data_IF_919964842817
#
_entry.id   IF_919964842817
#
_cell.length_a   1.000
_cell.length_b   1.000
_cell.length_c   1.000
_cell.angle_alpha   90.00
_cell.angle_beta   90.00
_cell.angle_gamma   90.00
#
_symmetry.space_group_name_H-M   'P 1'
#
loop_
_entity.id
_entity.type
_entity.pdbx_description
1 polymer ?
#
# COMPACT_ATOMS: atom_id res chain seq x y z
N UNK A 1 4.19 23.19 -8.76
CA UNK A 1 4.40 21.46 -9.30
C UNK A 1 2.98 21.41 -9.21
N UNK A 2 2.45 20.66 -10.28
CA UNK A 2 1.49 20.08 -10.90
C UNK A 2 1.50 18.06 -10.46
N UNK A 3 0.92 17.89 -9.25
CA UNK A 3 0.97 16.37 -9.09
C UNK A 3 -0.08 15.35 -9.20
N UNK A 4 0.21 14.45 -9.81
CA UNK A 4 -0.97 13.36 -10.09
C UNK A 4 -0.69 12.13 -9.02
N UNK A 5 -1.76 11.42 -8.01
CA UNK A 5 -1.37 10.68 -7.36
C UNK A 5 -3.07 9.72 -7.82
N UNK A 6 -2.31 8.41 -7.74
CA UNK A 6 -3.45 6.95 -8.20
C UNK A 6 -3.02 6.27 -7.20
N UNK A 7 -4.23 5.99 -6.98
CA UNK A 7 -4.64 4.75 -5.88
C UNK A 7 -4.83 5.23 -4.80
N UNK A 8 -5.01 4.70 -3.68
CA UNK A 8 -4.82 4.85 -2.24
C UNK A 8 -4.91 3.84 -1.43
N UNK A 9 -3.99 3.80 -0.21
CA UNK A 9 -3.72 3.01 0.93
C UNK A 9 -3.43 3.21 1.99
N UNK A 10 -4.42 3.12 3.00
CA UNK A 10 -4.46 3.30 4.15
C UNK A 10 -4.18 4.73 4.82
N UNK A 11 -4.53 5.61 4.02
CA UNK A 11 -4.79 7.16 4.14
C UNK A 11 -3.28 7.99 3.49
N UNK A 12 -2.88 6.99 3.19
CA UNK A 12 -1.20 7.26 2.47
C UNK A 12 -1.59 8.57 1.61
N UNK A 13 -2.03 8.22 0.47
CA UNK A 13 -2.09 9.75 -0.57
C UNK A 13 -3.17 10.64 -0.36
N UNK A 14 -4.12 10.08 0.58
CA UNK A 14 -4.85 11.95 0.78
C UNK A 14 -3.52 12.48 2.21
N UNK A 15 -3.24 11.74 2.78
CA UNK A 15 -2.05 12.53 3.80
C UNK A 15 -1.07 13.15 2.95
N UNK A 16 -0.57 12.96 1.64
CA UNK A 16 0.48 13.54 0.80
C UNK A 16 -0.36 14.54 0.08
N UNK A 17 -1.18 14.11 -0.46
CA UNK A 17 -2.57 15.25 -1.31
C UNK A 17 -2.28 16.12 -0.20
N UNK A 18 -2.54 16.65 1.65
CA UNK A 18 -3.16 17.60 1.79
C UNK A 18 -1.59 18.14 2.26
N UNK A 19 -0.78 17.78 2.12
CA UNK A 19 0.67 17.95 2.57
C UNK A 19 1.09 18.93 1.58
N UNK A 20 1.00 18.44 -0.03
CA UNK A 20 1.62 19.13 -0.81
C UNK A 20 0.63 19.86 -1.39
N UNK A 21 -0.35 20.24 -1.47
CA UNK A 21 -1.40 21.50 -1.34
C UNK A 21 -0.62 22.57 -0.18
N UNK A 22 -0.50 22.26 1.06
CA UNK A 22 -0.40 23.19 2.05
C UNK A 22 1.12 23.71 1.41
N UNK A 23 2.36 23.00 0.63
CA UNK A 23 3.25 23.26 0.86
C UNK A 23 3.13 24.01 -0.70
N UNK A 24 2.16 24.28 -1.38
CA UNK A 24 1.41 25.28 -2.44
C UNK A 24 1.87 24.16 -4.02
N UNK A 25 1.71 23.23 -4.16
CA UNK A 25 1.53 22.44 -4.96
C UNK A 25 0.11 22.52 -5.46
N UNK A 26 -0.32 21.83 -6.64
CA UNK A 26 -1.24 21.64 -7.82
C UNK A 26 -1.81 19.73 -7.48
N UNK A 27 -2.36 19.56 -7.00
CA UNK A 27 -2.53 18.25 -6.84
C UNK A 27 -3.73 17.35 -6.69
N UNK A 28 -4.04 16.27 -7.70
CA UNK A 28 -4.64 15.39 -8.34
C UNK A 28 -4.88 14.63 -7.50
N UNK A 29 -5.81 14.20 -6.50
CA UNK A 29 -5.66 12.13 -6.15
C UNK A 29 -6.71 11.61 -6.79
N UNK A 30 -6.94 10.34 -7.51
CA UNK A 30 -7.33 9.50 -8.17
C UNK A 30 -7.70 8.23 -7.32
N UNK A 31 -9.05 7.59 -6.79
CA UNK A 31 -8.71 6.46 -6.05
C UNK A 31 -10.13 5.91 -5.97
N UNK A 32 -10.13 4.57 -5.54
CA UNK A 32 -11.15 4.39 -4.63
C UNK A 32 -11.56 4.48 -3.40
N UNK A 33 -10.24 5.05 -2.27
CA UNK A 33 -10.77 5.42 -1.29
C UNK A 33 -10.29 4.27 -0.19
N UNK A 34 -9.71 3.50 -0.67
CA UNK A 34 -9.07 2.23 0.13
C UNK A 34 -10.46 1.33 0.81
N UNK A 35 -11.20 1.48 -0.28
CA UNK A 35 -12.65 0.16 0.07
C UNK A 35 -13.44 1.46 1.23
N UNK A 36 -13.95 0.23 2.07
CA UNK A 36 -14.99 0.93 3.11
C UNK A 36 -14.25 2.09 3.97
N UNK A 37 -12.98 2.48 3.76
CA UNK A 37 -12.44 3.35 4.58
C UNK A 37 -12.85 4.42 3.87
N UNK A 38 -13.40 5.02 2.96
CA UNK A 38 -13.09 5.81 1.97
C UNK A 38 -12.69 7.29 2.14
N UNK A 39 -11.84 6.88 2.31
CA UNK A 39 -10.68 8.48 2.40
C UNK A 39 -11.04 9.49 1.31
N UNK A 40 -10.43 10.81 1.39
CA UNK A 40 -11.31 11.81 0.52
C UNK A 40 -9.96 11.45 -0.68
N UNK A 41 -10.53 12.07 -1.66
CA UNK A 41 -10.38 11.74 -3.47
C UNK A 41 -11.02 13.01 -3.92
N UNK A 42 -9.80 13.20 -4.73
CA UNK A 42 -10.54 14.47 -5.80
C UNK A 42 -11.63 13.62 -7.04
N UNK A 43 -11.45 12.68 -8.11
CA UNK A 43 -12.24 11.69 -8.52
C UNK A 43 -11.86 10.36 -8.08
N UNK A 44 -13.33 10.19 -7.34
CA UNK A 44 -13.45 8.56 -7.23
C UNK A 44 -13.59 7.50 -8.44
N UNK A 45 -13.19 7.07 -8.80
CA UNK A 45 -13.04 5.21 -9.19
C UNK A 45 -13.23 4.22 -8.49
N UNK A 46 -14.48 3.48 -8.39
CA UNK A 46 -14.51 2.20 -7.63
C UNK A 46 -15.66 1.57 -8.64
N UNK A 47 -15.03 0.11 -8.22
CA UNK A 47 -16.06 -1.00 -8.49
C UNK A 47 -17.89 -1.24 -7.76
N UNK A 48 -18.54 -0.81 -8.17
CA UNK A 48 -19.84 -0.51 -7.95
C UNK A 48 -20.83 -1.80 -8.45
N UNK A 49 -20.82 -2.90 -9.02
CA UNK A 49 -21.22 -3.81 -9.46
C UNK A 49 -20.11 -4.56 -9.59
N UNK A 50 -20.79 -5.62 -9.42
CA UNK A 50 -20.18 -7.42 -9.85
C UNK A 50 -19.91 -7.61 -11.28
N UNK A 51 -19.43 -9.22 -11.89
CA UNK A 51 -18.85 -9.37 -13.18
C UNK A 51 -18.81 -7.86 -14.17
N UNK A 52 -19.08 -8.43 -15.89
CA UNK A 52 -19.17 -7.95 -16.92
C UNK A 52 -19.83 -6.15 -17.17
N UNK A 53 -20.69 -6.05 -16.23
CA UNK A 53 -21.09 -4.56 -15.95
C UNK A 53 -20.56 -3.85 -15.23
N UNK A 54 -19.71 -4.41 -14.04
CA UNK A 54 -19.09 -3.55 -13.45
C UNK A 54 -17.54 -3.42 -13.66
N UNK A 55 -17.28 -4.22 -14.60
CA UNK A 55 -16.08 -3.77 -15.14
C UNK A 55 -16.16 -2.56 -16.43
N UNK A 56 -17.01 -2.72 -17.15
CA UNK A 56 -17.72 -1.69 -17.83
C UNK A 56 -17.53 -0.44 -17.55
N UNK A 57 -18.55 -0.33 -15.96
CA UNK A 57 -18.61 0.90 -15.21
C UNK A 57 -17.64 1.37 -14.92
N UNK A 58 -16.39 0.50 -14.43
CA UNK A 58 -15.22 0.50 -13.96
C UNK A 58 -14.33 1.79 -14.76
N UNK A 59 -14.40 0.72 -16.53
CA UNK A 59 -13.44 0.77 -17.68
C UNK A 59 -13.86 2.34 -17.59
N UNK A 60 -15.47 2.65 -17.91
CA UNK A 60 -16.01 4.65 -18.55
C UNK A 60 -15.53 4.83 -17.33
N UNK A 61 -15.56 4.82 -15.70
CA UNK A 61 -14.91 5.49 -15.25
C UNK A 61 -13.60 6.13 -15.18
N UNK A 62 -12.84 5.42 -15.49
CA UNK A 62 -11.14 5.44 -16.31
C UNK A 62 -11.10 6.28 -16.91
N UNK A 63 -12.14 6.12 -18.08
CA UNK A 63 -12.06 6.87 -19.98
C UNK A 63 -12.75 8.05 -19.60
N UNK A 64 -13.47 8.50 -19.21
CA UNK A 64 -14.03 10.17 -18.34
C UNK A 64 -13.29 11.40 -18.01
N UNK A 65 -12.18 10.81 -16.91
CA UNK A 65 -11.54 11.94 -16.52
C UNK A 65 -10.28 11.90 -17.31
N UNK A 66 -9.91 10.74 -17.99
CA UNK A 66 -8.39 10.46 -19.14
C UNK A 66 -7.57 11.94 -19.30
N UNK A 67 -8.38 12.75 -20.07
CA UNK A 67 -8.20 13.78 -20.74
C UNK A 67 -7.41 15.09 -19.49
N UNK A 68 -8.24 14.81 -18.31
CA UNK A 68 -7.49 15.60 -17.36
C UNK A 68 -6.32 15.02 -16.51
N UNK A 69 -5.89 13.99 -16.64
CA UNK A 69 -5.27 13.02 -16.20
C UNK A 69 -3.48 13.38 -16.98
N UNK A 70 -3.31 14.25 -17.40
CA UNK A 70 -2.15 14.55 -18.21
C UNK A 70 -1.61 16.07 -18.21
N UNK A 71 -0.10 15.81 -18.81
CA UNK A 71 0.54 17.45 -18.33
C UNK A 71 0.73 17.72 -16.86
N UNK A 72 0.85 16.61 -16.11
CA UNK A 72 1.57 17.01 -14.71
C UNK A 72 2.75 16.50 -14.46
N UNK A 73 3.32 17.17 -13.93
CA UNK A 73 5.08 17.19 -13.81
C UNK A 73 5.64 15.56 -12.62
N UNK A 74 4.52 15.71 -11.96
CA UNK A 74 4.61 13.86 -11.46
C UNK A 74 3.35 13.07 -11.51
N UNK A 75 3.64 12.10 -12.29
CA UNK A 75 2.57 11.03 -11.58
C UNK A 75 3.23 10.08 -10.63
N UNK A 76 2.57 9.98 -9.65
CA UNK A 76 2.51 8.94 -8.06
C UNK A 76 1.62 7.80 -8.26
N UNK A 77 2.36 6.34 -8.05
CA UNK A 77 1.04 5.41 -7.80
C UNK A 77 1.60 4.43 -6.99
N UNK A 78 0.36 4.48 -6.01
CA UNK A 78 0.12 3.99 -4.96
C UNK A 78 1.17 2.31 -4.66
N UNK A 79 1.27 1.88 -5.80
CA UNK A 79 1.10 0.39 -5.76
C UNK A 79 1.59 -0.15 -7.52
N UNK A 80 2.33 -1.28 -7.79
CA UNK A 80 1.78 -2.09 -9.52
C UNK A 80 0.70 -1.95 -9.51
N UNK A 81 0.06 -2.91 -8.81
CA UNK A 81 -1.89 -2.96 -8.87
C UNK A 81 -2.32 -1.32 -8.30
N UNK A 82 -2.57 -0.91 -9.06
CA UNK A 82 -3.23 0.42 -8.85
C UNK A 82 -4.86 0.70 -8.51
N UNK A 83 -5.68 -0.40 -9.71
CA UNK A 83 -6.68 -0.37 -9.65
C UNK A 83 -7.58 -2.12 -9.52
N UNK A 84 -9.24 -2.08 -9.66
CA UNK A 84 -9.92 -3.40 -9.56
C UNK A 84 -9.48 -3.94 -11.21
N UNK A 85 -9.51 -3.36 -11.50
CA UNK A 85 -9.14 -4.28 -13.23
C UNK A 85 -8.38 -5.19 -13.39
N UNK A 86 -7.85 -6.23 -14.68
CA UNK A 86 -7.55 -6.88 -15.18
C UNK A 86 -5.96 -6.34 -14.92
N UNK A 87 -4.76 -7.41 -14.78
CA UNK A 87 -3.16 -6.37 -14.84
C UNK A 87 -2.87 -5.82 -16.25
N UNK A 88 -3.33 -6.57 -17.42
CA UNK A 88 -3.43 -6.05 -18.64
C UNK A 88 -3.91 -4.77 -19.03
N UNK A 89 -5.24 -4.62 -18.21
CA UNK A 89 -5.51 -3.18 -18.39
C UNK A 89 -4.65 -2.14 -17.32
N UNK A 90 -4.73 -2.65 -16.48
CA UNK A 90 -3.53 -1.45 -15.76
C UNK A 90 -2.01 -0.86 -16.51
N UNK A 91 -1.45 -2.23 -16.92
CA UNK A 91 -0.86 -2.28 -17.78
C UNK A 91 -0.44 -1.06 -18.78
N UNK A 92 -2.03 -0.81 -19.91
CA UNK A 92 -2.28 -0.20 -20.91
C UNK A 92 -2.47 1.30 -20.46
N UNK A 93 -3.46 1.56 -19.01
CA UNK A 93 -3.59 2.77 -17.78
C UNK A 93 -2.39 3.54 -17.73
N UNK A 94 -1.22 2.10 -16.93
CA UNK A 94 0.06 2.92 -16.43
C UNK A 94 0.73 3.62 -17.67
N UNK A 95 0.76 2.99 -19.44
CA UNK A 95 1.47 3.23 -20.22
C UNK A 95 1.12 4.82 -20.92
N UNK A 96 0.07 4.71 -21.23
CA UNK A 96 -1.30 5.92 -21.25
C UNK A 96 -0.49 7.06 -20.18
N UNK A 97 -0.93 6.70 -19.09
CA UNK A 97 -0.38 8.06 -18.16
C UNK A 97 1.28 8.68 -18.15
N UNK A 98 1.92 7.46 -18.11
CA UNK A 98 3.58 7.82 -18.37
C UNK A 98 4.02 8.69 -19.68
N UNK A 99 3.16 8.03 -20.74
CA UNK A 99 3.45 8.80 -21.95
C UNK A 99 3.00 10.38 -21.35
N UNK A 100 1.78 10.70 -20.82
CA UNK A 100 1.55 12.12 -20.82
C UNK A 100 1.56 13.00 -19.62
N UNK A 101 2.25 12.23 -19.19
CA UNK A 101 3.47 12.84 -17.43
C UNK A 101 4.72 12.97 -17.64
N UNK A 102 5.51 14.29 -16.84
CA UNK A 102 6.77 14.03 -16.90
C UNK A 102 7.70 13.11 -16.67
N UNK A 103 7.29 12.82 -15.58
CA UNK A 103 7.91 12.04 -14.67
C UNK A 103 7.08 10.77 -13.51
N UNK A 104 7.76 9.67 -13.39
CA UNK A 104 6.82 8.56 -13.12
C UNK A 104 7.25 8.41 -11.81
N UNK A 105 6.82 7.92 -10.72
CA UNK A 105 6.99 7.63 -9.40
C UNK A 105 6.41 5.95 -9.07
N UNK A 106 6.94 5.32 -8.53
CA UNK A 106 5.76 4.10 -8.02
C UNK A 106 6.16 4.22 -6.12
N UNK A 107 5.18 3.95 -5.63
CA UNK A 107 4.74 3.36 -3.92
C UNK A 107 5.13 1.73 -4.27
N UNK A 108 6.00 1.27 -3.06
CA UNK A 108 5.53 -0.20 -3.00
C UNK A 108 4.89 -0.29 -1.54
N UNK A 109 3.68 0.11 -1.77
CA UNK A 109 2.52 0.09 -0.36
C UNK A 109 2.06 -0.82 -0.22
N UNK A 110 2.40 -2.18 0.13
CA UNK A 110 1.90 -3.50 -0.10
C UNK A 110 2.47 -4.58 -0.59
N UNK A 111 1.28 -5.60 -1.08
CA UNK A 111 1.71 -6.82 -1.87
C UNK A 111 2.19 -6.11 -3.14
N UNK A 112 3.07 -6.65 -4.00
CA UNK A 112 3.43 -6.91 -5.18
C UNK A 112 4.27 -8.12 -5.53
N UNK A 113 4.51 -8.32 -6.74
CA UNK A 113 5.29 -9.83 -7.24
C UNK A 113 6.50 -9.67 -6.24
N UNK A 114 7.29 -8.45 -6.07
CA UNK A 114 8.55 -8.69 -5.64
C UNK A 114 8.65 -9.15 -3.72
N UNK A 115 7.88 -8.13 -3.75
CA UNK A 115 7.31 -8.59 -2.13
C UNK A 115 7.03 -9.65 -1.70
N UNK A 116 5.81 -10.55 -2.39
CA UNK A 116 5.77 -12.03 -2.24
C UNK A 116 6.42 -13.22 -2.34
N UNK A 117 7.74 -12.74 -3.65
CA UNK A 117 7.97 -13.58 -4.16
C UNK A 117 9.52 -13.69 -3.24
N UNK A 118 9.97 -12.74 -2.68
CA UNK A 118 11.37 -12.47 -1.83
C UNK A 118 10.90 -13.02 -0.46
N UNK A 119 9.09 -12.76 -0.09
CA UNK A 119 8.65 -13.74 1.00
C UNK A 119 9.10 -15.13 0.87
N UNK A 120 8.10 -15.83 0.10
CA UNK A 120 8.30 -16.84 -0.83
C UNK A 120 9.46 -17.80 -0.54
N UNK A 121 10.81 -16.93 -1.12
CA UNK A 121 11.89 -17.05 -0.99
C UNK A 121 12.60 -17.69 0.72
N UNK A 122 11.66 -16.84 1.88
CA UNK A 122 12.42 -16.82 3.17
C UNK A 122 12.94 -15.72 3.55
N UNK A 123 13.22 -14.71 2.81
CA UNK A 123 14.44 -13.46 3.03
C UNK A 123 14.42 -12.84 4.15
N UNK A 124 12.58 -13.38 4.52
CA UNK A 124 12.54 -12.38 6.17
C UNK A 124 12.05 -13.76 7.11
N UNK A 125 12.90 -14.36 8.13
CA UNK A 125 12.41 -15.03 9.01
C UNK A 125 11.35 -14.57 9.59
N UNK A 126 10.75 -14.09 9.82
CA UNK A 126 9.04 -13.78 10.70
C UNK A 126 8.33 -12.98 9.13
N UNK A 127 7.45 -13.79 8.48
CA UNK A 127 6.87 -12.96 7.52
C UNK A 127 5.12 -13.22 7.57
N UNK A 128 4.26 -12.92 7.43
CA UNK A 128 2.63 -13.21 6.85
C UNK A 128 2.50 -14.92 6.30
N UNK A 129 3.57 -15.18 5.67
CA UNK A 129 3.71 -16.24 4.71
C UNK A 129 4.64 -17.75 5.75
N UNK A 130 5.09 -17.13 6.58
CA UNK A 130 5.72 -18.14 7.13
C UNK A 130 5.12 -17.73 9.36
N UNK A 131 4.71 -18.61 9.48
CA UNK A 131 4.57 -18.73 10.85
C UNK A 131 6.07 -19.63 11.62
N UNK A 132 6.82 -18.79 12.23
CA UNK A 132 7.55 -19.24 13.19
C UNK A 132 8.82 -19.86 12.27
N UNK A 133 8.93 -19.70 11.00
CA UNK A 133 9.47 -20.11 10.35
C UNK A 133 9.45 -21.10 9.20
N UNK A 134 7.95 -21.72 9.62
CA UNK A 134 7.67 -22.80 8.84
C UNK A 134 6.10 -22.11 8.06
N UNK A 135 6.10 -22.70 6.87
CA UNK A 135 5.14 -21.68 5.99
C UNK A 135 3.92 -21.75 6.28
N UNK A 136 3.01 -21.10 5.52
CA UNK A 136 1.34 -21.26 6.55
C UNK A 136 0.61 -21.05 5.51
N UNK A 137 0.15 -22.74 5.35
CA UNK A 137 -0.39 -23.18 4.29
C UNK A 137 -1.96 -23.19 4.35
N UNK A 138 -2.29 -22.15 4.15
CA UNK A 138 -3.91 -21.53 4.22
C UNK A 138 -4.27 -21.33 2.61
N UNK A 139 -5.15 -21.86 1.97
CA UNK A 139 -5.81 -21.50 0.97
C UNK A 139 -5.93 -20.28 0.09
N UNK A 140 -6.56 -19.18 0.99
CA UNK A 140 -6.54 -17.52 0.71
C UNK A 140 -5.38 -17.72 0.56
N UNK A 141 -3.76 -17.85 1.58
CA UNK A 141 -2.35 -17.18 1.12
C UNK A 141 -1.69 -17.96 -0.12
N UNK A 142 -2.30 -19.15 -0.51
CA UNK A 142 -2.00 -19.85 -1.93
C UNK A 142 -2.22 -18.90 -3.18
N UNK A 143 -4.20 -18.63 -2.74
CA UNK A 143 -4.42 -18.02 -3.74
C UNK A 143 -3.80 -16.64 -4.04
N UNK A 144 -3.44 -15.79 -2.61
CA UNK A 144 -2.97 -14.25 -3.25
C UNK A 144 -1.66 -14.70 -3.77
N UNK A 145 -0.62 -15.45 -3.11
CA UNK A 145 0.85 -15.86 -3.65
C UNK A 145 0.78 -16.10 -5.41
N UNK A 146 -0.40 -17.28 -5.91
CA UNK A 146 -0.17 -17.49 -7.13
C UNK A 146 -0.87 -15.97 -7.98
N UNK A 147 -1.54 -15.56 -7.57
CA UNK A 147 -1.91 -14.12 -7.85
C UNK A 147 -0.70 -13.38 -8.63
N UNK A 148 0.06 -13.33 -7.54
CA UNK A 148 0.81 -11.72 -7.55
C UNK A 148 2.05 -12.50 -8.70
N UNK A 149 2.33 -14.08 -8.26
CA UNK A 149 3.15 -14.79 -8.87
C UNK A 149 2.86 -14.91 -10.63
N UNK A 150 2.05 -14.94 -10.64
CA UNK A 150 1.34 -15.12 -12.17
C UNK A 150 0.57 -14.07 -12.91
N UNK A 151 -0.62 -13.77 -12.55
CA UNK A 151 -1.35 -12.85 -13.22
C UNK A 151 -0.80 -11.35 -13.40
N UNK A 152 -0.34 -11.13 -11.85
CA UNK A 152 0.17 -9.71 -11.57
C UNK A 152 1.96 -9.54 -12.14
N UNK A 153 2.40 -10.57 -12.18
CA UNK A 153 3.92 -10.59 -12.60
C UNK A 153 4.43 -9.97 -13.63
N UNK A 154 3.60 -9.65 -14.77
CA UNK A 154 3.96 -8.94 -15.73
C UNK A 154 3.80 -7.52 -15.99
N UNK A 155 2.79 -7.54 -14.91
CA UNK A 155 2.70 -5.60 -14.50
C UNK A 155 2.94 -4.97 -13.85
N UNK A 156 3.38 -5.86 -12.55
CA UNK A 156 4.70 -5.54 -12.00
C UNK A 156 6.13 -5.33 -12.36
N UNK A 157 6.55 -6.01 -13.23
CA UNK A 157 8.12 -6.22 -13.98
C UNK A 157 8.06 -4.88 -14.47
N UNK A 158 6.92 -4.92 -15.56
CA UNK A 158 6.70 -3.96 -16.24
C UNK A 158 6.74 -2.50 -15.80
N UNK A 159 5.92 -2.43 -14.80
CA UNK A 159 5.98 -0.91 -13.93
C UNK A 159 7.41 -0.61 -12.96
N UNK A 160 7.67 -1.20 -12.69
CA UNK A 160 9.18 -1.06 -12.03
C UNK A 160 10.27 -0.66 -12.52
N UNK A 161 10.39 -1.58 -14.05
CA UNK A 161 11.02 -1.33 -14.84
C UNK A 161 11.24 0.37 -15.43
N UNK A 162 10.07 0.70 -15.58
CA UNK A 162 9.66 2.30 -15.98
C UNK A 162 9.76 3.33 -15.18
N UNK A 163 9.06 3.35 -13.85
CA UNK A 163 9.45 3.57 -12.55
C UNK A 163 10.62 4.42 -12.32
N UNK A 164 10.44 6.33 -12.43
CA UNK A 164 12.28 6.69 -12.41
C UNK A 164 12.03 6.17 -11.05
N UNK A 165 11.58 6.34 -9.86
CA UNK A 165 11.93 6.36 -8.67
C UNK A 165 10.91 5.36 -8.17
N UNK A 166 11.62 4.44 -7.47
CA UNK A 166 10.51 3.61 -6.17
C UNK A 166 10.85 3.74 -5.07
N UNK A 167 9.62 4.03 -3.90
CA UNK A 167 9.45 4.39 -2.81
C UNK A 167 8.87 3.18 -1.80
N UNK A 168 9.30 2.50 -1.25
CA UNK A 168 8.76 2.07 -0.08
C UNK A 168 8.48 2.46 1.34
N UNK A 169 7.37 2.09 1.86
CA UNK A 169 6.56 2.71 2.99
C UNK A 169 7.09 2.51 4.12
N UNK A 170 7.71 0.62 3.91
CA UNK A 170 8.44 0.36 5.52
C UNK A 170 9.42 -0.36 4.73
N UNK A 171 10.38 -0.49 6.04
CA UNK A 171 11.29 -0.70 6.00
C UNK A 171 11.73 -2.59 5.44
N UNK A 172 10.98 -3.10 5.73
CA UNK A 172 10.74 -4.57 5.28
C UNK A 172 10.69 -4.65 3.69
N UNK A 173 9.89 -3.55 3.05
CA UNK A 173 9.82 -3.70 1.63
C UNK A 173 10.80 -3.39 1.06
N UNK A 174 11.78 -2.12 1.51
CA UNK A 174 12.82 -1.83 1.47
C UNK A 174 13.82 -2.98 0.96
N UNK A 175 13.66 -3.42 2.70
CA UNK A 175 14.94 -5.03 2.08
C UNK A 175 14.67 -5.97 1.59
N UNK A 176 13.11 -6.05 1.08
CA UNK A 176 13.08 -7.08 0.00
C UNK A 176 13.28 -6.61 -1.23
N UNK A 177 13.09 -5.19 -1.82
CA UNK A 177 13.71 -4.98 -2.64
C UNK A 177 14.94 -4.69 -2.90
N UNK A 178 15.93 -4.31 -1.98
CA UNK A 178 17.66 -4.75 -1.81
C UNK A 178 17.90 -5.99 -1.99
N UNK A 179 17.52 -7.32 -1.43
CA UNK A 179 17.27 -8.59 -1.46
C UNK A 179 17.56 -9.06 -2.85
N UNK A 180 17.08 -8.50 -3.88
CA UNK A 180 17.53 -8.67 -5.40
C UNK A 180 18.35 -8.72 -6.02
N UNK A 181 19.47 -7.54 -5.39
CA UNK A 181 20.77 -6.99 -5.44
C UNK A 181 21.14 -6.90 -7.02
N UNK A 182 20.58 -6.10 -7.72
CA UNK A 182 19.95 -5.48 -9.11
C UNK A 182 19.97 -3.95 -9.25
N UNK A 183 21.31 -3.41 -9.68
CA UNK A 183 21.66 -2.16 -9.84
C UNK A 183 20.76 -0.93 -10.37
N UNK A 184 20.00 -1.40 -11.76
CA UNK A 184 18.82 -1.05 -12.09
C UNK A 184 17.55 -0.36 -11.25
N UNK A 185 17.33 -1.74 -9.88
CA UNK A 185 16.61 -1.21 -9.65
C UNK A 185 17.28 -0.36 -8.25
N UNK A 186 17.91 -0.93 -7.34
CA UNK A 186 19.22 -0.43 -6.45
C UNK A 186 19.22 1.22 -6.80
N UNK A 187 19.16 1.44 -7.95
CA UNK A 187 19.65 3.22 -8.09
C UNK A 187 18.50 4.10 -8.28
N UNK A 188 17.12 3.24 -8.10
CA UNK A 188 15.79 4.39 -8.00
C UNK A 188 15.33 3.82 -6.58
N UNK A 189 16.19 3.37 -5.96
CA UNK A 189 14.95 2.84 -4.59
C UNK A 189 15.56 3.81 -3.51
N UNK A 190 14.09 4.45 -2.87
CA UNK A 190 14.40 5.40 -1.73
C UNK A 190 13.47 5.64 -0.82
N UNK A 191 14.12 4.67 0.49
CA UNK A 191 13.30 4.41 1.51
C UNK A 191 12.77 6.00 1.95
N UNK A 192 11.91 6.00 1.94
CA UNK A 192 11.07 7.82 2.89
C UNK A 192 9.94 7.62 4.30
N UNK A 193 9.41 6.29 4.12
CA UNK A 193 8.55 6.03 4.66
C UNK A 193 7.18 6.68 4.66
N UNK A 194 6.27 6.38 5.88
CA UNK A 194 5.02 6.95 5.49
C UNK A 194 4.74 8.26 5.96
N UNK A 195 4.22 8.68 4.98
CA UNK A 195 3.61 10.35 5.69
C UNK A 195 2.70 10.67 6.65
N UNK A 196 2.99 11.32 7.24
CA UNK A 196 2.25 11.34 8.49
C UNK A 196 1.92 13.06 8.53
N UNK A 197 0.45 13.23 9.43
CA UNK A 197 -0.06 14.90 9.24
C UNK A 197 0.55 14.85 10.57
N UNK A 198 1.54 15.60 11.28
CA UNK A 198 1.88 16.20 12.94
C UNK A 198 0.46 16.77 13.39
N UNK A 199 0.11 16.16 14.54
CA UNK A 199 -1.19 16.87 15.14
C UNK A 199 -0.43 17.26 16.77
N UNK A 200 -0.55 18.58 16.83
CA UNK A 200 -0.80 19.43 17.73
C UNK A 200 -0.69 18.51 19.39
N UNK A 201 0.71 18.22 20.05
CA UNK A 201 0.34 17.51 21.57
C UNK A 201 0.34 18.28 22.61
N UNK A 202 -0.88 18.12 23.08
CA UNK A 202 -1.31 18.85 24.70
C UNK A 202 -0.53 17.67 25.11
N UNK A 203 0.64 17.89 26.10
CA UNK A 203 1.24 17.11 27.48
C UNK A 203 0.66 16.26 27.92
N UNK A 204 -0.09 15.21 27.42
CA UNK A 204 -1.11 14.25 28.76
C UNK A 204 -0.33 13.88 29.93
N UNK A 205 -0.83 14.54 30.91
CA UNK A 205 -0.24 13.98 32.15
C UNK A 205 0.07 12.71 31.98
N UNK A 206 0.94 11.93 32.34
CA UNK A 206 1.33 10.18 32.43
C UNK A 206 0.68 9.80 34.14
N UNK A 207 -0.51 9.16 33.99
CA UNK A 207 -1.35 8.50 35.06
C UNK A 207 -0.29 7.42 35.35
N UNK A 208 -1.21 7.20 36.82
CA UNK A 208 0.02 6.27 37.72
C UNK A 208 -0.15 5.01 37.12
N UNK A 209 -1.18 4.84 35.35
CA UNK A 209 -1.28 3.43 35.24
C UNK A 209 -0.85 3.77 34.13
N UNK A 210 -0.31 2.43 33.09
CA UNK A 210 0.17 2.21 32.10
C UNK A 210 -1.18 1.68 31.09
N UNK A 211 -1.78 2.14 30.53
CA UNK A 211 -2.50 2.14 29.16
C UNK A 211 -2.19 1.40 27.67
N UNK A 212 -2.34 -0.09 27.84
CA UNK A 212 -2.23 -0.48 26.58
C UNK A 212 -3.61 -0.97 25.53
N UNK A 213 -3.01 -0.20 24.28
CA UNK A 213 -4.41 -0.39 23.46
C UNK A 213 -3.98 -1.05 22.42
N UNK A 214 -4.48 -2.17 22.24
CA UNK A 214 -4.26 -3.17 21.08
C UNK A 214 -5.55 -3.33 20.12
N UNK A 215 -4.65 -2.84 18.73
CA UNK A 215 -5.88 -3.28 17.48
C UNK A 215 -5.93 -4.71 17.37
N UNK A 216 -7.01 -5.42 17.11
CA UNK A 216 -7.48 -6.80 16.92
C UNK A 216 -8.06 -6.36 15.65
N UNK A 217 -7.43 -7.48 14.54
CA UNK A 217 -7.89 -7.72 13.13
C UNK A 217 -8.69 -9.20 13.30
N UNK A 218 -9.78 -9.44 13.82
CA UNK A 218 -10.25 -10.85 13.88
C UNK A 218 -9.97 -11.86 13.11
N UNK A 219 -10.19 -11.49 11.47
CA UNK A 219 -9.64 -12.18 10.29
C UNK A 219 -8.29 -12.39 10.34
N UNK A 220 -7.26 -12.01 11.04
CA UNK A 220 -6.04 -11.64 10.36
C UNK A 220 -5.34 -11.68 12.03
N UNK A 221 -5.76 -12.31 13.05
CA UNK A 221 -5.30 -12.23 14.31
C UNK A 221 -3.87 -13.54 14.55
N UNK A 222 -4.11 -14.58 13.68
CA UNK A 222 -2.82 -15.41 13.72
C UNK A 222 -1.70 -14.91 12.79
N UNK A 223 -1.97 -14.15 11.30
CA UNK A 223 -0.78 -13.38 10.65
C UNK A 223 -0.41 -12.20 11.60
N UNK A 224 -1.34 -11.36 12.26
CA UNK A 224 -0.87 -10.55 13.13
C UNK A 224 -0.03 -10.48 14.44
N UNK A 225 -0.08 -11.39 14.43
CA UNK A 225 0.49 -12.35 16.02
C UNK A 225 -0.89 -12.18 17.36
N UNK A 226 -1.54 -11.12 16.89
CA UNK A 226 -2.80 -10.84 17.95
C UNK A 226 -3.16 -11.88 19.08
N UNK A 227 -3.47 -13.04 18.78
CA UNK A 227 -3.70 -14.11 19.15
C UNK A 227 -2.86 -14.78 20.15
N UNK A 228 -1.48 -14.41 20.00
CA UNK A 228 -0.80 -14.56 20.99
C UNK A 228 -0.04 -13.71 22.15
N UNK A 229 -0.25 -12.00 21.77
CA UNK A 229 0.10 -11.35 22.83
C UNK A 229 -1.08 -10.79 23.44
N UNK A 230 -2.31 -11.09 22.77
CA UNK A 230 -3.96 -10.80 23.72
C UNK A 230 -3.23 -11.32 25.47
N UNK A 231 -3.44 -12.90 25.42
CA UNK A 231 -3.13 -13.58 26.82
C UNK A 231 -2.00 -13.19 27.30
N UNK A 232 -1.01 -12.81 26.93
CA UNK A 232 0.49 -11.79 27.59
C UNK A 232 0.08 -10.68 28.15
N UNK A 233 -1.23 -9.89 27.68
CA UNK A 233 -1.09 -8.45 28.09
C UNK A 233 -2.64 -8.53 29.11
N UNK A 234 -3.39 -9.89 28.96
CA UNK A 234 -4.18 -10.16 29.85
C UNK A 234 -3.09 -10.71 31.02
N UNK A 235 -2.67 -11.47 31.20
CA UNK A 235 -1.51 -11.93 32.24
C UNK A 235 -0.72 -10.85 32.99
N UNK A 236 -0.48 -10.10 32.36
CA UNK A 236 0.41 -8.91 33.08
C UNK A 236 -0.67 -7.52 33.45
N UNK A 237 -1.66 -7.42 33.07
CA UNK A 237 -2.84 -6.66 33.83
C UNK A 237 -3.25 -7.41 35.24
N UNK A 238 -3.78 -8.40 35.05
CA UNK A 238 -3.59 -9.76 35.94
C UNK A 238 -2.42 -9.81 37.25
N UNK A 239 -1.20 -9.75 36.78
CA UNK A 239 0.08 -9.65 37.38
C UNK A 239 -0.50 -8.37 38.01
N UNK A 240 -0.45 -6.90 37.29
CA UNK A 240 -0.05 -6.22 38.08
C UNK A 240 -1.61 -4.91 37.78
N UNK A 241 -2.27 -4.92 38.57
CA UNK A 241 -3.45 -4.36 38.77
C UNK A 241 -3.61 -3.30 38.61
N UNK A 242 -2.56 -2.22 39.58
CA UNK A 242 -2.93 -1.13 39.84
C UNK A 242 -1.87 -0.20 38.76
N UNK A 243 -0.81 -1.03 38.07
CA UNK A 243 0.29 -0.52 37.41
C UNK A 243 -0.30 -0.77 35.68
N UNK A 244 -1.40 -1.56 34.95
CA UNK A 244 -1.72 -1.47 33.86
C UNK A 244 -3.07 -1.78 33.50
N UNK A 245 -3.34 -1.65 32.80
CA UNK A 245 -5.04 -1.27 32.27
C UNK A 245 -5.07 -1.35 30.80
#
# INVERSE_FOLDING_TARGET
MRILLIGEFSNVHATLAESFRKAGHEVLLVSDGDDWKDYKRDISIRRQYKGKTGTLHLLMQWALPLPKLRGFDIVHFINPKFTDMHPAVDKRLFDWLSRHNKHVTLGLYGDDYVVIRQLERGILEYSELQAYGKSINITEQKQRIQAWTTACRPLCEHIVERAEILIPCLYEYYFLYRSLHQDAIDGKLHYIGLPINPKDRNPKEIGARVRILIGIQKKRCNTKGTDKMLPLFERLAEQYPDKVE
#
